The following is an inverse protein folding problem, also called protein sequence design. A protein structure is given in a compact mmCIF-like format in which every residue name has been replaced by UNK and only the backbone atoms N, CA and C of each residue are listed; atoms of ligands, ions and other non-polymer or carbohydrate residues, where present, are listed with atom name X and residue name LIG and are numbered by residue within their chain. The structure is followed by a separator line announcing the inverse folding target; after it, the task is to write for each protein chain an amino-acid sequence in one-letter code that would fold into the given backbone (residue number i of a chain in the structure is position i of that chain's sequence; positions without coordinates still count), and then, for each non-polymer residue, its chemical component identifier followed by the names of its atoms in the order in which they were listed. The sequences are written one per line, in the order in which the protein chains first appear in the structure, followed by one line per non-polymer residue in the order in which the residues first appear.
data_IF_739223127624
#
_entry.id   IF_739223127624
#
_cell.length_a   1.000
_cell.length_b   1.000
_cell.length_c   1.000
_cell.angle_alpha   90.00
_cell.angle_beta   90.00
_cell.angle_gamma   90.00
#
_symmetry.space_group_name_H-M   'P 1'
#
loop_
_entity.id
_entity.type
_entity.pdbx_description
1 polymer ?
#
# COMPACT_ATOMS: atom_id res chain seq x y z
N UNK A 1 4.65 -6.40 3.28
CA UNK A 1 3.93 -5.39 2.82
C UNK A 1 2.91 -5.26 4.47
N UNK A 2 2.99 -4.19 4.96
CA UNK A 2 1.87 -3.86 6.33
C UNK A 2 1.19 -2.45 5.91
N UNK A 3 -0.44 -3.13 6.33
CA UNK A 3 -1.28 -2.02 6.04
C UNK A 3 -2.09 -2.35 7.48
N UNK A 4 -1.79 -0.72 7.52
CA UNK A 4 -3.08 -0.72 9.19
C UNK A 4 -3.54 0.58 9.18
N UNK A 5 -4.43 0.48 10.14
CA UNK A 5 -5.52 1.33 10.60
C UNK A 5 -5.17 2.13 11.90
N UNK A 6 -6.04 3.06 12.47
CA UNK A 6 -5.83 3.46 13.71
C UNK A 6 -6.07 2.42 14.92
N UNK A 7 -7.67 1.38 13.76
CA UNK A 7 -7.94 0.44 14.99
C UNK A 7 -7.64 -0.90 15.33
N UNK A 8 -6.67 -1.12 14.06
CA UNK A 8 -6.27 -2.57 13.46
C UNK A 8 -4.98 -2.79 12.79
N UNK A 9 -4.81 -3.82 12.69
CA UNK A 9 -4.19 -3.94 11.28
C UNK A 9 -4.59 -4.85 10.27
N UNK A 10 -4.89 -4.17 9.12
CA UNK A 10 -5.65 -4.87 7.73
C UNK A 10 -5.26 -6.15 7.34
N UNK A 11 -3.98 -5.85 7.01
CA UNK A 11 -3.50 -6.82 6.14
C UNK A 11 -1.43 -6.52 6.72
N UNK A 12 -0.58 -8.14 6.39
CA UNK A 12 0.28 -8.42 6.69
C UNK A 12 0.64 -9.73 6.13
N UNK A 13 1.75 -9.23 5.14
CA UNK A 13 2.56 -10.30 4.54
C UNK A 13 3.37 -9.96 3.32
N UNK A 14 3.29 -10.89 2.40
CA UNK A 14 4.61 -10.41 1.06
C UNK A 14 3.35 -10.31 -0.19
N UNK A 15 3.72 -9.01 -0.86
CA UNK A 15 2.97 -8.93 -2.45
C UNK A 15 3.85 -8.95 -3.28
N UNK A 16 2.94 -9.24 -4.66
CA UNK A 16 4.05 -8.79 -5.55
C UNK A 16 3.75 -7.44 -6.14
N UNK A 17 2.84 -6.47 -5.71
CA UNK A 17 2.53 -5.44 -5.99
C UNK A 17 1.96 -4.77 -5.35
N UNK A 18 1.57 -3.32 -5.14
CA UNK A 18 0.31 -2.30 -4.74
C UNK A 18 0.02 -1.28 -5.49
N UNK A 19 -1.28 -1.30 -5.55
CA UNK A 19 -1.33 0.22 -6.54
C UNK A 19 -2.19 1.53 -6.16
N UNK A 20 -1.57 2.59 -5.72
CA UNK A 20 -2.15 3.18 -4.10
C UNK A 20 -2.73 4.48 -4.77
N UNK A 21 -3.63 5.18 -4.32
CA UNK A 21 -4.24 6.30 -4.68
C UNK A 21 -3.37 7.67 -4.02
N UNK A 22 -2.28 8.13 -4.52
CA UNK A 22 -1.39 9.06 -4.55
C UNK A 22 -2.16 10.19 -4.28
N UNK A 23 -1.81 11.28 -3.60
CA UNK A 23 -2.57 13.02 -4.00
C UNK A 23 -2.01 13.35 -4.66
N UNK A 24 -1.06 12.64 -5.94
CA UNK A 24 -0.78 13.63 -7.36
C UNK A 24 -0.74 12.63 -8.04
N UNK A 25 -1.87 11.62 -7.47
CA UNK A 25 -1.94 10.60 -8.78
C UNK A 25 -1.76 9.09 -8.08
N UNK A 26 -2.25 8.01 -8.92
CA UNK A 26 -2.29 6.62 -8.45
C UNK A 26 -0.83 6.19 -9.19
N UNK A 27 -0.04 5.46 -8.39
CA UNK A 27 1.08 4.77 -8.49
C UNK A 27 1.38 3.17 -8.01
N UNK A 28 2.25 2.74 -8.70
CA UNK A 28 2.03 1.39 -8.05
C UNK A 28 3.87 1.05 -8.06
N UNK A 29 3.52 0.21 -6.53
CA UNK A 29 4.62 0.36 -6.41
C UNK A 29 5.21 -1.97 -6.52
N UNK A 30 6.35 -2.20 -7.32
CA UNK A 30 6.77 -3.14 -7.69
C UNK A 30 7.90 -3.57 -6.43
N UNK A 31 8.05 -5.07 -6.13
CA UNK A 31 8.74 -5.66 -5.50
C UNK A 31 10.29 -4.67 -6.26
N UNK A 32 11.46 -4.36 -5.10
CA UNK A 32 12.26 -3.99 -5.37
C UNK A 32 12.09 -2.75 -5.60
N UNK A 33 11.56 -2.02 -5.40
CA UNK A 33 11.37 -0.51 -5.99
C UNK A 33 12.29 0.22 -5.10
N UNK A 34 12.92 1.83 -5.47
CA UNK A 34 13.66 2.54 -4.84
C UNK A 34 12.32 3.08 -3.67
N UNK A 35 13.58 3.34 -2.90
CA UNK A 35 12.46 4.45 -1.55
C UNK A 35 11.96 5.48 -1.49
N UNK A 36 10.39 4.69 -0.85
CA UNK A 36 9.11 6.48 -1.56
C UNK A 36 8.77 6.61 -0.28
N UNK A 37 8.33 7.71 -0.16
CA UNK A 37 7.23 8.06 1.01
C UNK A 37 6.62 9.15 0.86
N UNK A 38 5.01 8.93 0.49
CA UNK A 38 4.33 9.59 0.04
C UNK A 38 2.44 9.69 0.74
N UNK A 39 1.70 10.59 0.47
CA UNK A 39 0.73 10.72 0.71
C UNK A 39 -0.24 10.33 -0.14
N UNK A 40 -1.57 10.03 0.65
CA UNK A 40 -3.09 8.83 -0.10
C UNK A 40 -3.95 9.93 0.31
N UNK A 41 -4.42 9.94 -1.02
CA UNK A 41 -6.11 10.06 -0.46
C UNK A 41 -6.85 9.22 -0.72
N UNK A 42 -8.40 9.63 -0.45
CA UNK A 42 -9.74 8.83 -0.60
C UNK A 42 -9.26 8.17 -2.05
N UNK A 43 -9.55 6.98 -1.72
CA UNK A 43 -9.90 5.91 -3.21
C UNK A 43 -9.93 4.43 -2.86
N UNK A 44 -8.82 4.06 -3.42
CA UNK A 44 -9.37 2.34 -3.61
C UNK A 44 -7.30 1.47 -3.63
N UNK A 45 -6.95 1.18 -2.96
CA UNK A 45 -6.00 0.84 -2.53
C UNK A 45 -5.46 -1.09 -2.96
N UNK A 46 -5.17 -1.57 -3.93
CA UNK A 46 -5.57 -2.85 -4.98
C UNK A 46 -3.74 -3.32 -4.77
N UNK A 47 -3.82 -4.54 -4.07
CA UNK A 47 -2.49 -5.61 -4.15
C UNK A 47 -2.58 -6.79 -4.53
N UNK A 48 -1.28 -7.50 -4.95
CA UNK A 48 -1.24 -8.38 -5.33
C UNK A 48 -0.66 -9.06 -4.90
N UNK A 49 -0.99 -10.60 -4.08
CA UNK A 49 0.23 -11.22 -3.20
C UNK A 49 0.69 -12.10 -3.85
N UNK A 50 2.00 -12.63 -3.05
CA UNK A 50 2.54 -13.39 -3.96
C UNK A 50 1.99 -14.96 -4.40
N UNK A 51 1.14 -15.28 -4.37
CA UNK A 51 0.34 -16.16 -4.50
C UNK A 51 -0.47 -16.03 -5.76
N UNK A 52 -0.56 -14.46 -6.52
CA UNK A 52 -0.95 -14.02 -7.79
C UNK A 52 -2.57 -13.67 -7.37
N UNK A 53 -3.16 -13.64 -6.30
CA UNK A 53 -5.01 -13.00 -5.48
C UNK A 53 -4.42 -12.15 -5.68
N UNK A 54 -5.50 -10.93 -6.35
CA UNK A 54 -5.44 -9.49 -6.18
C UNK A 54 -6.67 -9.26 -5.08
N UNK A 55 -6.39 -8.30 -3.99
CA UNK A 55 -7.27 -7.43 -3.22
C UNK A 55 -7.70 -6.33 -3.12
N UNK A 56 -8.60 -5.81 -3.18
CA UNK A 56 -8.46 -3.90 -3.27
C UNK A 56 -9.01 -3.78 -1.38
N UNK A 57 -8.74 -2.64 -1.10
CA UNK A 57 -9.19 -2.21 -0.14
C UNK A 57 -9.76 -0.51 0.05
N UNK A 58 -10.65 -0.25 -0.24
CA UNK A 58 -10.98 0.98 -0.22
C UNK A 58 -10.51 2.25 1.41
N UNK A 59 -9.84 2.97 1.25
CA UNK A 59 -9.28 4.12 1.82
C UNK A 59 -9.70 5.82 1.96
N UNK A 60 -9.42 6.05 3.08
CA UNK A 60 -10.27 7.76 3.33
C UNK A 60 -8.95 8.36 3.15
N UNK A 61 -7.88 8.09 3.15
CA UNK A 61 -6.71 8.93 2.69
C UNK A 61 -5.17 8.13 3.64
N UNK A 62 -4.19 8.26 4.02
CA UNK A 62 -3.17 7.68 4.81
C UNK A 62 -1.86 8.51 4.18
N UNK A 63 -0.86 7.63 4.52
CA UNK A 63 0.45 7.38 3.80
C UNK A 63 0.97 6.08 3.82
N UNK A 64 2.04 6.27 2.52
CA UNK A 64 3.04 5.36 2.43
C UNK A 64 4.41 5.17 2.51
N UNK A 65 4.96 4.47 2.80
CA UNK A 65 6.51 4.69 2.87
C UNK A 65 6.99 2.75 2.99
N UNK A 66 8.31 3.09 1.90
CA UNK A 66 8.81 2.01 1.32
C UNK A 66 10.10 1.98 2.08
N UNK A 67 11.18 1.22 2.51
CA UNK A 67 12.42 1.49 2.85
C UNK A 67 12.98 -0.14 2.73
N UNK A 68 13.93 -0.31 1.50
CA UNK A 68 14.32 -1.64 1.35
C UNK A 68 13.45 -2.42 0.72
N UNK A 69 13.27 -4.22 1.65
CA UNK A 69 12.17 -4.19 1.27
C UNK A 69 10.67 -4.72 1.47
N UNK A 70 10.28 -3.54 2.52
CA UNK A 70 9.75 -3.42 3.42
C UNK A 70 8.86 -2.05 2.97
N UNK A 71 7.03 -2.32 2.69
CA UNK A 71 6.19 -1.38 2.37
C UNK A 71 5.50 -1.29 3.90
N UNK A 72 5.08 0.39 4.52
CA UNK A 72 4.47 -0.01 5.57
C UNK A 72 3.10 0.65 4.81
N UNK A 73 1.85 1.18 5.19
CA UNK A 73 0.93 1.52 4.81
C UNK A 73 -0.09 1.88 5.55
N UNK A 74 -0.09 3.14 6.19
CA UNK A 74 -1.09 4.03 7.09
C UNK A 74 -2.02 4.30 6.65
N UNK A 75 -3.15 3.46 7.00
CA UNK A 75 -4.53 4.85 6.68
C UNK A 75 -5.26 5.16 7.60
N UNK A 76 -6.43 5.86 7.19
CA UNK A 76 -7.42 6.72 8.03
C UNK A 76 -8.59 5.18 8.53
#
# INVERSE_FOLDING_TARGET
MDIVSPDKEIFNGEVDSVTLPGTLGSFTILSQHAPIVSSLKAGTLAYVTKDGEEHVQDIHGGFVEMNGNKVSVCVD
#
